data_IF_664433170646
#
_entry.id   IF_664433170646
#
_cell.length_a   1.000
_cell.length_b   1.000
_cell.length_c   1.000
_cell.angle_alpha   90.00
_cell.angle_beta   90.00
_cell.angle_gamma   90.00
#
_symmetry.space_group_name_H-M   'P 1'
#
loop_
_entity.id
_entity.type
_entity.pdbx_description
1 polymer ?
#
# COMPACT_ATOMS: atom_id res chain seq x y z
N UNK A 1 -12.40 -47.88 16.59
CA UNK A 1 -11.90 -46.41 16.53
C UNK A 1 -11.98 -45.66 15.48
N UNK A 2 -12.24 -46.02 14.28
CA UNK A 2 -12.68 -44.97 13.41
C UNK A 2 -13.69 -44.52 12.96
N UNK A 3 -14.52 -44.89 13.68
CA UNK A 3 -16.07 -44.18 13.81
C UNK A 3 -16.29 -43.23 15.06
N UNK A 4 -15.17 -43.65 16.19
CA UNK A 4 -15.51 -42.34 17.20
C UNK A 4 -15.04 -41.53 17.06
N UNK A 5 -13.53 -41.52 16.05
CA UNK A 5 -12.90 -40.15 15.85
C UNK A 5 -13.74 -39.50 15.14
N UNK A 6 -14.78 -39.82 14.08
CA UNK A 6 -15.64 -39.30 13.26
C UNK A 6 -16.69 -38.40 13.71
N UNK A 7 -17.40 -39.06 14.49
CA UNK A 7 -18.18 -38.55 15.65
C UNK A 7 -17.66 -37.33 16.52
N UNK A 8 -16.54 -37.49 17.02
CA UNK A 8 -15.81 -36.28 18.01
C UNK A 8 -15.50 -35.04 16.91
N UNK A 9 -15.16 -35.37 15.58
CA UNK A 9 -14.44 -34.10 14.79
C UNK A 9 -16.14 -33.59 14.53
N UNK A 10 -17.22 -34.27 14.20
CA UNK A 10 -18.64 -33.83 14.01
C UNK A 10 -19.35 -33.31 15.34
N UNK A 11 -18.96 -33.20 16.54
CA UNK A 11 -19.92 -32.37 17.22
C UNK A 11 -18.93 -31.63 17.84
N UNK A 12 -17.65 -31.39 17.40
CA UNK A 12 -16.46 -30.48 17.48
C UNK A 12 -17.17 -29.25 16.49
N UNK A 13 -17.05 -29.49 15.17
CA UNK A 13 -17.63 -28.43 14.13
C UNK A 13 -19.73 -28.00 14.53
N UNK A 14 -19.93 -28.69 14.83
CA UNK A 14 -21.41 -28.38 15.06
C UNK A 14 -21.62 -27.78 16.27
N UNK A 15 -20.38 -28.00 17.64
CA UNK A 15 -20.33 -26.84 18.66
C UNK A 15 -19.89 -25.64 18.12
N UNK A 16 -18.63 -25.05 17.28
CA UNK A 16 -18.29 -24.28 16.97
C UNK A 16 -19.41 -23.16 16.00
N UNK A 17 -19.75 -24.27 15.19
CA UNK A 17 -21.00 -23.47 14.78
C UNK A 17 -22.29 -22.93 15.50
N UNK A 18 -22.24 -23.57 16.84
CA UNK A 18 -23.10 -23.18 17.54
C UNK A 18 -22.95 -21.81 18.43
N UNK A 19 -21.48 -21.89 18.63
CA UNK A 19 -20.79 -20.08 19.63
C UNK A 19 -20.77 -19.89 18.45
N UNK A 20 -20.57 -19.40 16.83
CA UNK A 20 -20.53 -18.17 16.84
C UNK A 20 -22.24 -17.91 15.87
N UNK A 21 -23.66 -18.56 16.17
CA UNK A 21 -24.34 -18.36 15.11
C UNK A 21 -25.17 -16.81 15.68
N UNK A 22 -24.65 -15.86 15.68
CA UNK A 22 -25.20 -14.36 15.83
C UNK A 22 -25.20 -13.89 14.23
N UNK A 23 -24.97 -14.20 13.38
CA UNK A 23 -25.13 -13.66 11.81
C UNK A 23 -23.95 -14.29 11.15
N UNK A 24 -24.02 -15.83 10.35
CA UNK A 24 -22.95 -15.73 9.31
C UNK A 24 -22.86 -15.38 8.34
N UNK A 25 -21.52 -14.74 7.72
CA UNK A 25 -21.43 -14.25 6.25
C UNK A 25 -21.27 -15.91 5.67
N UNK A 26 -22.08 -15.29 4.50
CA UNK A 26 -22.40 -16.57 3.55
C UNK A 26 -21.06 -17.11 3.01
N UNK A 27 -20.02 -16.28 2.66
CA UNK A 27 -18.90 -16.55 1.78
C UNK A 27 -17.88 -17.25 2.99
N UNK A 28 -17.93 -17.47 3.82
CA UNK A 28 -17.31 -18.08 4.91
C UNK A 28 -17.91 -19.77 5.18
N UNK A 29 -19.05 -19.59 5.05
CA UNK A 29 -19.61 -20.88 5.23
C UNK A 29 -19.40 -21.82 3.66
N UNK A 30 -19.22 -20.62 2.61
CA UNK A 30 -18.64 -22.09 1.53
C UNK A 30 -17.56 -21.89 1.17
N UNK A 31 -16.51 -21.17 1.30
CA UNK A 31 -15.13 -21.62 1.89
C UNK A 31 -15.01 -23.27 2.69
N UNK A 32 -15.61 -22.80 3.92
CA UNK A 32 -15.54 -23.85 4.75
C UNK A 32 -15.87 -25.45 3.95
N UNK A 33 -17.32 -25.26 3.39
CA UNK A 33 -17.88 -26.20 2.83
C UNK A 33 -16.70 -26.95 1.48
N UNK A 34 -16.15 -25.85 0.71
CA UNK A 34 -15.08 -25.93 -0.19
C UNK A 34 -13.83 -27.19 0.25
N UNK A 35 -13.33 -26.75 1.37
CA UNK A 35 -12.11 -27.28 1.63
C UNK A 35 -12.97 -28.64 2.73
N UNK A 36 -14.12 -28.96 2.72
CA UNK A 36 -14.69 -30.18 3.30
C UNK A 36 -14.87 -31.13 2.38
N UNK A 37 -15.22 -30.99 1.00
CA UNK A 37 -15.62 -31.63 -0.19
C UNK A 37 -14.12 -32.09 -0.90
N UNK A 38 -13.28 -31.06 -0.74
CA UNK A 38 -12.07 -31.09 -0.60
C UNK A 38 -11.10 -32.43 -0.28
N UNK A 39 -11.28 -32.13 0.74
CA UNK A 39 -10.58 -33.42 2.00
C UNK A 39 -11.78 -34.95 1.85
N UNK A 40 -12.65 -35.09 1.24
CA UNK A 40 -12.98 -35.68 1.26
C UNK A 40 -13.01 -36.91 0.04
N UNK A 41 -13.20 -35.59 -0.95
CA UNK A 41 -12.61 -36.20 -2.83
C UNK A 41 -11.09 -36.92 -2.80
N UNK A 42 -10.15 -36.44 -1.84
CA UNK A 42 -8.97 -37.13 -2.10
C UNK A 42 -9.08 -38.28 -0.72
N UNK A 43 -9.98 -38.38 0.05
CA UNK A 43 -9.99 -39.44 1.11
C UNK A 43 -10.58 -40.99 0.25
N UNK A 44 -11.28 -40.49 -0.68
CA UNK A 44 -11.82 -41.80 -1.61
C UNK A 44 -11.18 -42.05 -3.19
N UNK A 45 -10.47 -41.40 -3.49
CA UNK A 45 -9.64 -41.24 -4.56
C UNK A 45 -8.28 -42.31 -4.52
N UNK A 46 -7.91 -42.60 -3.10
CA UNK A 46 -6.91 -43.96 -2.82
C UNK A 46 -6.99 -44.96 -2.80
N UNK A 47 -8.52 -45.51 -2.70
CA UNK A 47 -8.72 -47.17 -2.91
C UNK A 47 -8.92 -48.09 -4.00
N UNK A 48 -8.21 -47.32 -4.94
CA UNK A 48 -7.96 -48.31 -6.06
C UNK A 48 -6.81 -48.64 -7.41
N UNK A 49 -5.76 -48.59 -6.46
CA UNK A 49 -5.53 -48.75 -7.73
C UNK A 49 -4.36 -50.72 -7.24
N UNK A 50 -4.76 -51.68 -8.45
CA UNK A 50 -4.96 -53.24 -8.66
C UNK A 50 -3.99 -53.10 -9.50
N UNK A 51 -2.62 -53.58 -9.75
CA UNK A 51 -1.85 -53.79 -10.20
C UNK A 51 -1.83 -55.10 -11.57
N UNK A 52 -1.71 -54.79 -13.11
CA UNK A 52 -1.55 -56.28 -13.13
C UNK A 52 0.05 -56.57 -13.84
N UNK A 53 0.41 -57.40 -13.87
CA UNK A 53 2.23 -57.51 -14.30
C UNK A 53 2.69 -57.60 -15.71
N UNK A 54 3.68 -57.54 -15.41
CA UNK A 54 4.59 -58.28 -16.27
C UNK A 54 4.75 -58.11 -17.80
N UNK A 55 6.10 -58.51 -18.20
CA UNK A 55 7.06 -57.69 -19.16
C UNK A 55 7.14 -57.57 -20.45
N UNK A 56 7.80 -56.70 -21.14
CA UNK A 56 8.35 -56.56 -22.28
C UNK A 56 9.53 -55.88 -23.03
N UNK A 57 10.54 -56.91 -22.79
CA UNK A 57 12.07 -56.18 -23.50
C UNK A 57 12.16 -54.92 -23.83
N UNK A 58 13.13 -54.34 -23.43
CA UNK A 58 14.47 -53.71 -24.20
C UNK A 58 14.67 -52.63 -25.04
N UNK A 59 14.48 -51.33 -23.71
CA UNK A 59 15.56 -50.40 -25.35
C UNK A 59 15.86 -49.22 -24.41
N UNK A 60 17.24 -49.71 -24.86
CA UNK A 60 18.61 -49.20 -24.31
C UNK A 60 18.56 -47.34 -24.29
N UNK A 61 18.07 -46.65 -23.44
CA UNK A 61 18.07 -45.36 -23.23
C UNK A 61 19.86 -44.86 -23.30
N UNK A 62 20.40 -44.60 -24.05
CA UNK A 62 21.47 -43.92 -24.08
C UNK A 62 21.58 -42.30 -23.77
N UNK A 63 21.81 -42.42 -22.30
CA UNK A 63 21.80 -41.23 -21.90
C UNK A 63 23.23 -40.30 -22.40
N UNK A 64 23.25 -39.45 -23.68
CA UNK A 64 24.05 -38.34 -23.84
C UNK A 64 23.94 -37.73 -23.01
N UNK A 65 25.06 -37.41 -22.12
CA UNK A 65 25.04 -35.84 -21.65
C UNK A 65 25.70 -35.48 -21.58
N UNK A 66 25.28 -34.28 -22.52
CA UNK A 66 25.96 -32.53 -22.76
C UNK A 66 25.84 -32.38 -21.69
N UNK A 67 27.39 -32.07 -21.22
CA UNK A 67 27.57 -30.68 -20.28
C UNK A 67 27.22 -28.96 -20.67
N UNK A 68 26.01 -28.92 -20.53
CA UNK A 68 25.90 -27.59 -21.06
C UNK A 68 26.11 -26.44 -20.12
N UNK A 69 27.43 -25.82 -20.23
CA UNK A 69 28.13 -24.57 -19.61
C UNK A 69 27.39 -23.85 -19.78
N UNK A 70 26.34 -23.43 -20.43
CA UNK A 70 25.65 -22.27 -21.06
C UNK A 70 25.39 -21.29 -19.46
N UNK A 71 24.67 -21.52 -18.81
CA UNK A 71 24.28 -21.23 -17.67
C UNK A 71 25.33 -20.42 -16.63
N UNK A 72 26.57 -21.45 -16.54
CA UNK A 72 27.33 -20.93 -15.80
C UNK A 72 28.57 -19.85 -15.92
N UNK A 73 28.43 -19.40 -17.34
CA UNK A 73 29.45 -18.23 -18.49
C UNK A 73 28.16 -17.09 -18.01
N UNK A 74 26.84 -16.97 -18.66
CA UNK A 74 26.12 -16.37 -18.19
C UNK A 74 26.21 -15.78 -16.63
N UNK A 75 25.78 -16.32 -15.90
CA UNK A 75 26.04 -15.90 -14.22
C UNK A 75 27.52 -15.45 -14.10
N UNK A 76 28.70 -15.89 -14.91
CA UNK A 76 29.85 -14.98 -14.56
C UNK A 76 29.65 -13.63 -15.01
N UNK A 77 29.06 -13.92 -16.25
CA UNK A 77 29.02 -12.25 -17.32
C UNK A 77 28.35 -11.28 -16.36
N UNK A 78 27.15 -11.76 -16.05
CA UNK A 78 26.18 -10.93 -15.05
C UNK A 78 26.84 -10.50 -13.54
N UNK A 79 27.68 -11.29 -13.21
CA UNK A 79 28.11 -11.21 -11.72
C UNK A 79 29.17 -9.81 -12.49
N UNK A 80 30.08 -10.17 -13.23
CA UNK A 80 30.96 -8.83 -13.23
C UNK A 80 30.18 -8.00 -14.02
N UNK A 81 29.32 -7.67 -14.65
CA UNK A 81 29.08 -6.56 -15.49
C UNK A 81 27.90 -5.89 -13.63
N UNK A 82 27.57 -6.56 -12.82
CA UNK A 82 27.36 -5.96 -11.89
C UNK A 82 28.08 -5.17 -10.82
N UNK A 83 29.68 -5.70 -10.37
CA UNK A 83 30.89 -4.85 -10.01
C UNK A 83 31.08 -4.20 -10.58
N UNK A 84 30.77 -3.84 -12.10
CA UNK A 84 31.29 -2.84 -12.81
C UNK A 84 30.16 -1.93 -12.66
N UNK A 85 28.80 -1.72 -12.63
CA UNK A 85 27.54 -1.19 -12.11
C UNK A 85 28.39 -0.60 -10.72
N UNK A 86 27.94 -1.69 -10.12
CA UNK A 86 28.69 -1.36 -8.48
C UNK A 86 30.02 0.10 -8.25
N UNK A 87 30.61 -0.06 -9.29
CA UNK A 87 31.83 0.83 -8.86
C UNK A 87 31.27 2.42 -9.26
N UNK A 88 30.87 1.62 -10.62
CA UNK A 88 30.26 3.15 -11.18
C UNK A 88 29.04 4.31 -10.49
N UNK A 89 28.69 3.30 -9.80
CA UNK A 89 27.64 4.41 -8.95
C UNK A 89 27.90 4.60 -7.39
N UNK A 90 29.12 4.09 -6.99
CA UNK A 90 29.97 4.46 -5.89
C UNK A 90 30.38 5.79 -6.15
N UNK A 91 31.33 5.70 -7.38
CA UNK A 91 31.70 6.95 -7.91
C UNK A 91 30.99 8.20 -7.82
N UNK A 92 29.42 7.83 -8.47
CA UNK A 92 28.77 9.07 -8.68
C UNK A 92 28.15 9.51 -7.82
N UNK A 93 28.06 8.44 -6.85
CA UNK A 93 27.57 8.71 -5.17
C UNK A 93 28.60 10.04 -4.51
N UNK A 94 30.18 9.26 -4.59
CA UNK A 94 31.55 10.17 -4.04
C UNK A 94 31.25 11.88 -4.94
N UNK A 95 30.78 11.54 -6.38
CA UNK A 95 30.73 13.19 -7.00
C UNK A 95 29.38 13.84 -6.34
N UNK A 96 28.39 13.54 -6.31
CA UNK A 96 27.02 13.76 -5.54
C UNK A 96 27.25 14.52 -4.27
N UNK A 97 28.11 14.02 -3.55
CA UNK A 97 28.47 14.24 -2.01
C UNK A 97 29.56 15.21 -2.17
N UNK A 98 30.60 15.39 -2.41
CA UNK A 98 31.39 16.55 -3.07
C UNK A 98 30.69 18.14 -3.57
N UNK A 99 29.50 17.52 -4.70
CA UNK A 99 28.98 18.57 -5.06
C UNK A 99 27.62 19.45 -3.97
N UNK A 100 27.23 18.44 -2.78
CA UNK A 100 26.31 18.87 -2.13
C UNK A 100 27.00 19.28 -0.77
N UNK A 101 27.90 19.04 -0.84
CA UNK A 101 29.14 20.08 0.28
C UNK A 101 29.42 21.20 -0.38
N UNK A 102 29.69 21.47 -1.64
CA UNK A 102 30.19 23.01 -2.25
C UNK A 102 28.67 23.81 -2.22
N UNK A 103 27.56 23.29 -2.64
CA UNK A 103 26.28 23.76 -2.26
C UNK A 103 25.98 24.37 -0.67
N UNK A 104 26.28 23.38 0.41
CA UNK A 104 26.09 23.93 1.53
C UNK A 104 27.10 25.24 1.96
N UNK A 105 28.28 24.92 1.39
CA UNK A 105 29.19 26.13 1.88
C UNK A 105 28.64 27.20 1.54
N UNK A 106 28.00 27.42 0.10
CA UNK A 106 27.33 28.29 -0.55
C UNK A 106 26.34 29.06 -0.15
N UNK A 107 25.78 28.64 0.92
CA UNK A 107 24.32 29.10 1.25
C UNK A 107 24.57 29.51 2.64
N UNK A 108 25.76 29.87 3.07
CA UNK A 108 26.24 30.58 4.49
C UNK A 108 26.46 31.69 4.58
N UNK A 109 25.66 32.38 3.74
CA UNK A 109 26.29 33.76 3.69
C UNK A 109 25.41 34.73 3.22
N UNK A 110 23.89 34.71 3.19
CA UNK A 110 22.96 35.60 3.16
C UNK A 110 21.81 34.90 4.22
N UNK A 111 21.99 35.23 5.32
CA UNK A 111 20.66 36.06 6.09
C UNK A 111 20.65 36.92 7.06
N UNK A 112 20.44 37.73 6.81
CA UNK A 112 20.22 38.93 7.50
C UNK A 112 18.73 39.46 7.92
N UNK A 113 18.05 39.03 8.92
CA UNK A 113 16.82 39.44 9.69
C UNK A 113 15.47 39.84 9.15
N UNK A 114 14.55 39.67 9.26
CA UNK A 114 13.42 40.23 9.93
C UNK A 114 12.57 39.33 10.96
N UNK A 115 12.78 40.12 11.62
CA UNK A 115 12.25 39.69 13.01
C UNK A 115 10.15 39.81 13.25
N UNK A 116 10.05 38.97 12.85
CA UNK A 116 8.20 38.96 13.25
C UNK A 116 8.07 38.15 13.96
N UNK A 117 7.26 38.30 15.75
CA UNK A 117 7.53 37.17 16.31
C UNK A 117 6.40 36.66 16.47
N UNK A 118 5.23 36.14 15.57
CA UNK A 118 4.72 35.38 15.99
C UNK A 118 4.56 34.46 14.92
N UNK A 119 5.80 33.72 14.38
CA UNK A 119 5.76 32.73 13.33
C UNK A 119 6.78 31.64 14.14
N UNK A 120 6.88 32.06 15.57
CA UNK A 120 7.62 30.67 16.16
C UNK A 120 6.81 29.75 16.68
N UNK A 121 6.30 28.80 15.77
CA UNK A 121 5.96 27.07 16.45
C UNK A 121 5.05 26.74 15.25
N UNK A 122 6.08 26.47 13.63
CA UNK A 122 6.08 25.61 12.99
C UNK A 122 7.24 24.73 12.99
N UNK A 123 7.06 23.55 13.71
CA UNK A 123 8.44 22.75 13.52
C UNK A 123 8.61 22.42 12.35
N UNK A 124 9.40 22.88 11.46
CA UNK A 124 9.15 22.28 9.91
C UNK A 124 9.28 20.95 9.39
N UNK A 125 8.09 20.95 8.73
CA UNK A 125 8.30 19.33 8.62
C UNK A 125 8.90 18.51 8.01
N UNK A 126 9.43 17.75 8.28
CA UNK A 126 10.60 17.33 7.71
C UNK A 126 10.97 16.78 5.97
N UNK A 127 11.35 17.11 5.88
CA UNK A 127 12.08 16.74 4.30
C UNK A 127 11.54 15.30 4.12
N UNK A 128 10.41 14.97 3.48
CA UNK A 128 10.04 13.84 3.13
C UNK A 128 10.86 13.35 1.95
N UNK A 129 10.76 14.34 1.24
CA UNK A 129 11.96 14.10 -0.17
C UNK A 129 13.23 13.05 -0.54
N UNK A 130 13.63 13.34 0.69
CA UNK A 130 14.84 12.56 0.74
C UNK A 130 14.78 11.48 1.20
N UNK A 131 13.24 10.63 1.89
CA UNK A 131 12.85 9.50 2.72
C UNK A 131 13.47 8.62 1.71
N UNK A 132 14.21 7.30 2.10
CA UNK A 132 14.17 6.43 1.26
C UNK A 132 13.66 4.93 1.85
N UNK A 133 13.10 3.89 1.39
CA UNK A 133 12.78 2.70 2.07
C UNK A 133 13.94 2.05 2.67
N UNK A 134 13.37 1.70 3.45
CA UNK A 134 14.71 1.32 4.54
C UNK A 134 13.57 -0.29 4.91
N UNK A 135 12.92 -1.04 4.32
CA UNK A 135 12.21 -1.53 4.86
C UNK A 135 11.07 -2.25 5.57
N UNK A 136 10.86 -0.94 5.95
CA UNK A 136 9.23 -0.33 6.64
C UNK A 136 8.65 0.11 5.24
N UNK A 137 7.43 -0.48 5.30
CA UNK A 137 6.43 0.43 4.00
C UNK A 137 5.78 1.73 4.76
N UNK A 138 5.54 1.24 6.10
CA UNK A 138 5.09 2.47 6.75
C UNK A 138 5.95 3.21 7.98
N UNK A 139 6.21 4.38 7.81
CA UNK A 139 6.87 5.50 8.59
C UNK A 139 6.12 6.26 9.79
N UNK A 140 6.23 6.53 10.72
CA UNK A 140 5.75 7.46 11.66
C UNK A 140 6.41 8.75 11.17
N UNK A 141 5.87 9.90 11.24
CA UNK A 141 6.92 11.46 10.92
C UNK A 141 6.23 12.29 12.25
N UNK A 142 7.03 12.61 12.76
CA UNK A 142 6.76 13.55 14.15
C UNK A 142 6.07 12.65 15.01
N UNK A 143 6.24 12.30 15.72
CA UNK A 143 6.04 10.88 16.56
C UNK A 143 4.49 10.48 16.65
N UNK A 144 4.39 10.40 15.17
CA UNK A 144 2.69 9.92 14.86
C UNK A 144 1.69 11.18 15.09
N UNK A 145 2.33 12.87 15.59
CA UNK A 145 1.67 14.28 16.01
C UNK A 145 1.40 14.13 14.27
N UNK A 146 -0.28 14.29 13.75
CA UNK A 146 -0.95 15.22 12.72
C UNK A 146 -0.21 16.45 12.86
N UNK A 147 -0.56 17.58 13.85
CA UNK A 147 0.28 19.01 13.86
C UNK A 147 -0.87 19.79 12.99
N UNK A 148 -2.27 19.57 13.23
CA UNK A 148 -3.01 20.50 12.69
C UNK A 148 -3.57 21.62 14.06
N UNK A 149 -3.92 23.07 13.96
CA UNK A 149 -4.13 23.75 14.54
C UNK A 149 -5.22 23.87 14.71
N UNK A 150 -5.74 24.27 15.83
CA UNK A 150 -7.53 24.82 16.25
C UNK A 150 -8.20 25.42 15.13
N UNK A 151 -7.32 26.12 13.87
CA UNK A 151 -8.33 26.74 12.83
C UNK A 151 -8.85 25.38 11.59
N UNK A 152 -7.81 24.06 11.95
CA UNK A 152 -7.85 23.28 10.81
C UNK A 152 -8.90 22.40 11.33
N UNK A 153 -8.86 22.54 12.66
CA UNK A 153 -10.22 21.50 13.59
C UNK A 153 -11.05 22.18 13.70
N UNK A 154 -11.65 23.61 13.04
CA UNK A 154 -12.61 23.85 13.11
C UNK A 154 -13.87 23.64 12.41
N UNK A 155 -14.84 23.08 13.15
CA UNK A 155 -16.03 22.24 11.99
C UNK A 155 -17.51 23.37 11.65
N UNK A 156 -17.42 25.21 12.26
CA UNK A 156 -18.61 25.76 12.55
C UNK A 156 -18.82 25.90 10.78
N UNK A 157 -17.96 25.74 9.74
CA UNK A 157 -18.29 25.74 8.70
C UNK A 157 -18.71 23.86 7.47
N UNK A 158 -18.84 23.03 8.79
CA UNK A 158 -19.47 22.13 8.41
C UNK A 158 -18.20 21.12 7.48
N UNK A 159 -18.63 19.89 6.76
CA UNK A 159 -17.49 19.17 6.23
C UNK A 159 -17.05 19.83 4.75
N UNK A 160 -15.94 19.37 4.59
CA UNK A 160 -15.31 20.37 3.13
C UNK A 160 -14.16 19.29 2.79
N UNK A 161 -14.22 19.15 1.64
CA UNK A 161 -12.78 18.59 1.02
C UNK A 161 -12.37 19.65 -0.25
N UNK A 162 -11.18 19.59 -0.47
CA UNK A 162 -10.03 20.29 -1.44
C UNK A 162 -8.89 19.28 -1.88
N UNK A 163 -9.38 19.81 -3.19
CA UNK A 163 -8.25 18.89 -3.94
C UNK A 163 -7.15 20.12 -4.99
N UNK A 164 -6.07 19.89 -4.66
CA UNK A 164 -5.05 20.98 -5.04
C UNK A 164 -4.79 21.17 -6.35
N UNK A 165 -4.71 21.54 -7.25
CA UNK A 165 -4.02 22.06 -8.42
C UNK A 165 -2.81 21.25 -8.97
N UNK A 166 -2.67 20.79 -9.78
CA UNK A 166 -1.70 19.82 -10.56
C UNK A 166 -0.52 20.48 -11.00
N UNK A 167 0.50 20.10 -10.97
CA UNK A 167 1.86 20.75 -10.62
C UNK A 167 2.36 20.91 -12.11
N UNK A 168 3.21 21.25 -12.97
CA UNK A 168 4.07 21.67 -14.12
C UNK A 168 3.89 20.39 -14.67
N UNK A 169 4.08 19.57 -14.30
CA UNK A 169 3.88 17.71 -14.53
C UNK A 169 2.78 17.41 -14.66
N UNK A 170 1.71 18.11 -14.64
CA UNK A 170 0.44 17.12 -14.24
C UNK A 170 0.55 16.15 -13.13
N UNK A 171 1.19 16.35 -12.32
CA UNK A 171 0.91 15.35 -11.05
C UNK A 171 0.21 15.95 -9.95
N UNK A 172 -0.28 15.36 -9.34
CA UNK A 172 -1.10 16.07 -8.09
C UNK A 172 -0.42 16.70 -6.98
N UNK A 173 -0.60 17.35 -6.82
CA UNK A 173 0.06 18.41 -5.05
C UNK A 173 -0.39 17.68 -3.48
N UNK A 174 -1.96 17.08 -3.95
CA UNK A 174 -2.38 17.09 -2.34
C UNK A 174 -3.98 17.57 -2.84
N UNK A 175 -4.42 16.59 -1.34
CA UNK A 175 -5.37 16.70 -1.02
C UNK A 175 -6.20 16.86 0.58
N UNK A 176 -6.98 18.00 0.74
CA UNK A 176 -7.32 18.18 2.38
C UNK A 176 -8.39 18.56 2.24
N UNK A 177 -8.97 17.45 3.74
CA UNK A 177 -10.64 18.22 3.97
C UNK A 177 -10.79 17.63 5.39
N UNK A 178 -12.32 18.42 5.82
CA UNK A 178 -12.55 18.12 7.10
C UNK A 178 -13.57 16.87 6.71
N UNK A 179 -13.37 15.71 7.02
CA UNK A 179 -14.63 14.59 6.69
C UNK A 179 -15.51 14.40 7.85
N UNK A 180 -16.70 14.11 7.27
CA UNK A 180 -18.04 13.59 8.15
C UNK A 180 -18.59 12.77 7.48
N UNK A 181 -19.88 12.41 7.86
CA UNK A 181 -20.45 11.15 7.42
C UNK A 181 -21.29 12.07 6.25
N UNK A 182 -21.70 12.89 6.31
CA UNK A 182 -22.75 13.74 5.12
C UNK A 182 -21.74 13.49 3.30
N UNK A 183 -20.15 13.86 4.11
CA UNK A 183 -19.66 13.33 2.26
C UNK A 183 -19.29 12.20 1.79
N UNK A 184 -19.75 11.34 2.56
CA UNK A 184 -19.41 9.57 1.98
C UNK A 184 -20.67 9.17 0.88
N UNK A 185 -19.93 8.52 0.52
CA UNK A 185 -20.97 8.22 -1.23
C UNK A 185 -22.36 7.54 -0.68
N UNK A 186 -22.56 7.83 -1.31
CA UNK A 186 -24.61 6.95 -1.33
C UNK A 186 -24.93 6.25 -2.31
N UNK A 187 -23.87 6.12 -3.05
CA UNK A 187 -24.34 5.14 -4.48
C UNK A 187 -22.92 4.25 -4.55
N UNK A 188 -23.05 3.42 -5.55
CA UNK A 188 -21.94 2.06 -5.74
C UNK A 188 -20.83 3.04 -6.71
N UNK A 189 -19.96 2.54 -6.24
CA UNK A 189 -18.34 3.00 -7.12
C UNK A 189 -18.10 2.58 -8.47
N UNK A 190 -18.21 3.79 -9.12
CA UNK A 190 -18.26 3.37 -10.94
C UNK A 190 -16.83 2.94 -11.29
N UNK A 191 -16.55 2.10 -12.13
CA UNK A 191 -15.46 2.13 -12.82
C UNK A 191 -14.53 3.34 -13.01
N UNK A 192 -13.28 3.15 -12.56
CA UNK A 192 -12.06 3.89 -12.63
C UNK A 192 -11.78 3.90 -14.18
N UNK A 193 -11.96 5.27 -15.02
CA UNK A 193 -11.84 5.56 -16.51
C UNK A 193 -10.39 6.50 -16.88
N UNK A 194 -10.22 7.30 -15.61
CA UNK A 194 -9.46 8.22 -15.46
C UNK A 194 -7.87 8.09 -15.47
N UNK A 195 -7.06 8.10 -16.31
CA UNK A 195 -5.46 7.54 -15.92
C UNK A 195 -4.93 9.01 -15.59
N UNK A 196 -4.26 8.64 -14.10
CA UNK A 196 -3.34 9.65 -13.70
C UNK A 196 -2.33 9.58 -14.46
N UNK A 197 -0.96 10.84 -14.03
CA UNK A 197 -0.04 10.99 -14.50
C UNK A 197 1.09 9.75 -14.70
N UNK A 198 1.58 9.62 -15.30
CA UNK A 198 2.57 8.07 -15.28
C UNK A 198 1.81 6.96 -15.63
N UNK A 199 0.62 6.62 -15.54
CA UNK A 199 -0.22 5.79 -15.55
C UNK A 199 0.37 4.97 -16.48
N UNK A 200 0.98 3.42 -16.52
CA UNK A 200 1.66 2.82 -17.23
C UNK A 200 1.71 1.51 -16.44
N UNK A 201 0.85 0.43 -16.74
CA UNK A 201 0.66 -0.61 -15.70
C UNK A 201 1.48 -1.71 -16.16
N UNK A 202 1.86 -2.55 -15.46
CA UNK A 202 2.87 -3.55 -15.77
C UNK A 202 2.48 -4.85 -14.27
N UNK A 203 2.54 -6.02 -15.56
CA UNK A 203 2.38 -7.08 -14.85
C UNK A 203 3.42 -7.89 -13.87
N UNK A 204 3.02 -8.17 -12.73
CA UNK A 204 4.15 -8.88 -11.75
C UNK A 204 3.41 -10.08 -11.22
N UNK A 205 4.17 -11.31 -11.12
CA UNK A 205 3.69 -12.37 -11.13
C UNK A 205 1.92 -12.35 -11.71
N UNK A 206 0.95 -12.60 -10.57
CA UNK A 206 -0.14 -12.90 -11.13
C UNK A 206 -0.83 -11.58 -10.80
N UNK A 207 -0.23 -10.48 -10.38
CA UNK A 207 -0.96 -9.36 -9.61
C UNK A 207 -0.30 -7.86 -11.03
N UNK A 208 -0.90 -6.88 -10.72
CA UNK A 208 -0.67 -5.50 -11.15
C UNK A 208 0.17 -4.89 -10.10
N UNK A 209 1.16 -4.28 -10.42
CA UNK A 209 2.13 -3.18 -9.99
C UNK A 209 1.73 -2.13 -9.22
N UNK A 210 0.96 -1.68 -10.66
CA UNK A 210 0.76 -0.09 -10.31
C UNK A 210 -1.34 0.01 -9.81
N UNK A 211 -1.82 1.05 -9.16
CA UNK A 211 -3.23 0.93 -9.04
C UNK A 211 -3.47 2.52 -9.53
N UNK A 212 -4.73 3.00 -9.39
CA UNK A 212 -4.77 4.32 -9.55
C UNK A 212 -5.23 4.88 -8.29
N UNK A 213 -4.23 5.09 -7.72
CA UNK A 213 -4.71 5.49 -6.06
C UNK A 213 -5.21 6.77 -5.84
N UNK A 214 -5.92 6.78 -4.98
CA UNK A 214 -7.23 8.37 -4.63
C UNK A 214 -5.82 8.76 -3.70
N UNK A 215 -6.00 10.33 -3.38
CA UNK A 215 -5.59 10.68 -2.39
C UNK A 215 -6.23 10.63 -1.38
N UNK A 216 -7.52 10.95 -1.34
CA UNK A 216 -8.63 10.75 -0.72
C UNK A 216 -9.41 9.39 -1.21
N UNK A 217 -9.83 8.42 -0.14
CA UNK A 217 -10.52 7.01 -0.81
C UNK A 217 -11.90 7.89 -1.15
N UNK A 218 -12.28 6.84 -2.17
CA UNK A 218 -13.64 7.19 -2.58
C UNK A 218 -14.85 6.88 -1.26
N UNK A 219 -14.53 5.88 -0.36
CA UNK A 219 -15.51 5.64 0.61
C UNK A 219 -15.59 6.88 1.33
N UNK A 220 -14.67 7.62 1.55
CA UNK A 220 -14.48 8.86 2.52
C UNK A 220 -15.29 10.15 1.58
N UNK A 221 -15.51 10.37 0.45
CA UNK A 221 -15.61 11.40 0.19
C UNK A 221 -16.72 11.48 -1.42
N UNK A 222 -16.81 10.02 -1.87
CA UNK A 222 -17.17 9.49 -3.41
C UNK A 222 -16.87 10.24 -4.80
N UNK A 223 -15.53 10.53 -4.33
CA UNK A 223 -15.02 11.68 -5.64
C UNK A 223 -13.99 10.21 -6.28
N UNK A 224 -14.51 9.91 -7.32
CA UNK A 224 -14.09 8.49 -8.24
C UNK A 224 -12.96 9.04 -9.34
N UNK A 225 -13.66 9.38 -10.45
CA UNK A 225 -12.62 9.89 -11.54
C UNK A 225 -12.21 11.45 -11.41
N UNK A 226 -11.63 11.98 -10.68
CA UNK A 226 -11.21 13.51 -10.48
C UNK A 226 -9.85 13.27 -10.82
N UNK A 227 -8.98 14.03 -11.71
CA UNK A 227 -7.38 13.93 -12.02
C UNK A 227 -6.44 14.53 -10.60
N UNK A 228 -7.27 15.21 -10.19
CA UNK A 228 -6.62 16.65 -8.95
C UNK A 228 -6.38 15.05 -7.60
N UNK A 229 -7.35 13.92 -7.65
CA UNK A 229 -7.78 12.81 -6.85
C UNK A 229 -6.69 11.48 -7.07
N UNK A 230 -6.33 11.45 -8.12
CA UNK A 230 -5.65 10.13 -8.54
C UNK A 230 -4.21 10.39 -8.70
N UNK A 231 -3.48 9.22 -8.28
CA UNK A 231 -1.89 9.37 -8.74
C UNK A 231 -1.72 7.92 -9.21
N UNK A 232 -0.93 7.71 -9.60
CA UNK A 232 -0.42 6.39 -10.11
C UNK A 232 0.78 6.12 -8.69
N UNK A 233 0.63 5.54 -8.06
CA UNK A 233 1.39 4.36 -7.01
C UNK A 233 1.20 2.90 -7.08
N UNK A 234 2.49 2.03 -6.07
CA UNK A 234 2.48 0.71 -6.13
C UNK A 234 1.10 0.46 -5.57
N UNK A 235 1.07 -0.71 -5.91
CA UNK A 235 -0.29 -1.83 -5.57
C UNK A 235 0.10 -1.87 -3.37
N UNK A 236 1.28 -2.11 -3.46
CA UNK A 236 1.45 -2.22 -2.12
C UNK A 236 1.29 -0.51 -1.13
N UNK A 237 1.86 0.94 -1.53
CA UNK A 237 1.33 1.52 -1.38
C UNK A 237 -0.31 2.14 -1.40
N UNK A 238 -1.29 1.57 -2.31
CA UNK A 238 -2.37 1.57 -2.02
C UNK A 238 -3.45 0.54 -0.88
N UNK A 239 -2.41 -0.74 -1.38
CA UNK A 239 -3.27 -1.94 -0.30
C UNK A 239 -2.42 -2.83 -0.36
N UNK A 240 -2.23 -2.79 1.14
CA UNK A 240 -3.59 -2.79 2.76
C UNK A 240 -2.70 -0.90 3.03
N UNK A 241 -1.67 -0.89 2.60
CA UNK A 241 -1.05 0.76 3.61
C UNK A 241 -1.97 1.78 3.90
N UNK A 242 -2.32 2.45 2.80
CA UNK A 242 -3.30 3.68 2.61
C UNK A 242 -4.60 3.22 3.00
N UNK A 243 -5.08 2.07 2.80
CA UNK A 243 -6.61 1.32 2.96
C UNK A 243 -6.39 1.22 4.12
N UNK A 244 -5.67 0.81 4.93
CA UNK A 244 -5.86 0.48 6.29
C UNK A 244 -6.21 2.42 7.21
N UNK A 245 -5.73 3.05 7.04
CA UNK A 245 -5.76 4.28 7.70
C UNK A 245 -7.23 4.89 6.82
N UNK A 246 -7.42 4.67 5.59
CA UNK A 246 -8.65 5.06 5.28
C UNK A 246 -10.08 4.34 5.40
N UNK A 247 -9.94 3.21 6.17
CA UNK A 247 -10.61 2.30 6.63
C UNK A 247 -10.91 2.69 8.57
N UNK A 248 -10.11 3.10 8.89
CA UNK A 248 -10.02 3.43 10.28
C UNK A 248 -11.04 4.66 10.38
N UNK A 249 -10.13 5.74 9.18
CA UNK A 249 -11.55 7.36 9.54
C UNK A 249 -12.72 6.52 8.40
N UNK A 250 -13.34 5.75 8.26
CA UNK A 250 -14.13 5.49 7.69
C UNK A 250 -15.53 4.96 8.30
N UNK A 251 -14.70 4.11 9.87
CA UNK A 251 -15.42 3.51 10.73
C UNK A 251 -15.58 4.45 11.63
N UNK A 252 -14.20 5.19 12.31
CA UNK A 252 -15.13 6.00 12.58
C UNK A 252 -16.34 7.29 12.54
N UNK A 253 -16.16 7.76 11.12
CA UNK A 253 -16.68 8.45 10.42
C UNK A 253 -18.48 7.81 10.94
N UNK A 254 -18.55 6.57 9.73
CA UNK A 254 -19.57 5.82 10.33
C UNK A 254 -20.58 5.69 11.77
N UNK A 255 -19.55 5.56 13.13
CA UNK A 255 -19.94 5.73 13.75
C UNK A 255 -20.64 6.77 14.61
N UNK A 256 -20.95 7.99 13.96
CA UNK A 256 -21.54 9.20 14.62
C UNK A 256 -21.59 10.36 13.31
N UNK A 257 -23.00 10.74 13.60
CA UNK A 257 -23.29 12.06 12.29
C UNK A 257 -22.68 13.48 12.36
N UNK A 258 -21.95 13.48 13.99
CA UNK A 258 -21.43 14.49 14.47
C UNK A 258 -20.16 14.12 14.45
N UNK A 259 -19.23 13.10 13.72
CA UNK A 259 -17.58 12.86 14.06
C UNK A 259 -17.31 13.41 12.79
N UNK A 260 -16.24 14.31 13.35
CA UNK A 260 -15.45 15.07 12.06
C UNK A 260 -14.03 14.34 12.12
N UNK A 261 -13.21 14.47 11.27
CA UNK A 261 -11.60 14.31 11.14
C UNK A 261 -11.23 15.22 10.15
N UNK A 262 -10.29 15.79 10.27
CA UNK A 262 -9.21 16.39 9.54
C UNK A 262 -8.13 15.51 9.06
N UNK A 263 -8.81 15.35 7.45
CA UNK A 263 -7.53 14.73 6.62
C UNK A 263 -6.28 15.51 5.99
N UNK A 264 -5.27 15.24 5.75
CA UNK A 264 -4.68 15.94 4.60
C UNK A 264 -3.26 14.46 4.17
N UNK A 265 -3.20 14.49 3.00
CA UNK A 265 -2.63 13.43 1.65
C UNK A 265 -1.47 14.58 0.94
N UNK A 266 -0.43 14.41 0.95
CA UNK A 266 0.37 14.78 0.26
C UNK A 266 1.37 14.04 -0.41
N UNK A 267 1.57 13.62 -1.61
CA UNK A 267 2.12 12.78 -2.45
C UNK A 267 3.68 13.49 -2.55
N UNK A 268 4.70 12.76 -2.40
CA UNK A 268 6.11 12.96 -2.37
C UNK A 268 6.84 12.56 -3.63
N UNK A 269 7.37 13.34 -4.64
CA UNK A 269 7.80 13.09 -6.39
C UNK A 269 9.08 13.54 -5.71
N UNK A 270 10.26 13.25 -6.59
CA UNK A 270 11.72 13.71 -6.77
C UNK A 270 11.43 13.99 -8.29
N UNK A 271 12.18 15.29 -8.24
CA UNK A 271 12.76 15.85 -9.78
C UNK A 271 11.21 15.89 -10.33
N UNK A 272 11.49 15.39 -11.72
CA UNK A 272 10.71 14.81 -12.81
C UNK A 272 10.22 13.88 -12.90
N UNK A 273 9.76 12.89 -11.53
CA UNK A 273 9.42 11.74 -11.28
C UNK A 273 7.96 11.91 -11.58
N UNK A 274 7.53 10.86 -12.59
CA UNK A 274 5.99 10.67 -12.13
C UNK A 274 5.07 9.90 -11.71
N UNK A 275 5.86 8.87 -10.97
CA UNK A 275 5.68 8.42 -9.73
C UNK A 275 5.77 8.56 -8.42
N UNK A 276 5.29 8.83 -7.53
CA UNK A 276 5.68 9.39 -5.89
C UNK A 276 6.36 8.37 -5.36
N UNK A 277 7.08 9.02 -4.62
CA UNK A 277 8.01 7.89 -4.19
C UNK A 277 6.89 7.39 -2.52
N UNK A 278 6.30 7.90 -2.39
CA UNK A 278 5.52 7.79 -1.66
C UNK A 278 4.26 8.60 -0.89
N UNK A 279 3.93 8.33 0.61
CA UNK A 279 2.58 9.42 0.56
C UNK A 279 2.52 9.92 2.04
N UNK A 280 2.33 11.16 2.70
CA UNK A 280 2.26 11.17 3.60
C UNK A 280 0.38 11.67 3.79
N UNK A 281 0.29 10.74 4.87
CA UNK A 281 -1.32 11.07 5.67
C UNK A 281 -0.93 11.38 7.08
N UNK A 282 -1.71 12.66 6.86
CA UNK A 282 -2.03 12.95 8.45
C UNK A 282 -3.55 13.07 8.61
N UNK A 283 -4.28 12.51 9.62
CA UNK A 283 -5.40 12.84 10.42
C UNK A 283 -5.71 13.12 11.49
N UNK A 284 -6.50 13.76 11.98
CA UNK A 284 -6.78 14.28 13.49
C UNK A 284 -8.43 14.07 13.89
N UNK A 285 -9.66 12.93 14.61
CA UNK A 285 -10.43 13.69 14.73
C UNK A 285 -10.46 14.87 15.69
N UNK A 286 -11.66 15.27 15.45
CA UNK A 286 -12.25 16.17 16.41
C UNK A 286 -12.88 15.92 17.17
N UNK A 287 -12.59 16.69 18.81
CA UNK A 287 -13.21 16.78 20.06
C UNK A 287 -12.66 15.22 20.63
N UNK A 288 -11.93 14.54 20.32
CA UNK A 288 -11.23 13.22 20.48
C UNK A 288 -9.57 12.65 20.07
N UNK A 289 -9.49 11.78 20.89
CA UNK A 289 -8.61 10.78 19.74
C UNK A 289 -8.48 9.48 19.39
N UNK A 290 -9.49 9.55 18.77
CA UNK A 290 -10.14 8.06 18.42
C UNK A 290 -9.17 8.24 16.99
N UNK A 291 -9.37 8.79 16.22
CA UNK A 291 -8.19 9.06 14.84
C UNK A 291 -6.86 10.12 14.96
N UNK A 292 -5.85 9.91 15.39
CA UNK A 292 -4.45 10.32 15.36
C UNK A 292 -3.34 10.06 14.65
N UNK A 293 -2.79 10.22 13.41
CA UNK A 293 -1.61 9.44 12.74
C UNK A 293 -0.82 10.77 11.91
N UNK A 294 0.08 10.95 12.09
CA UNK A 294 0.95 11.33 11.11
C UNK A 294 1.73 10.19 10.53
N UNK A 295 1.57 9.62 8.92
CA UNK A 295 2.84 8.67 8.84
C UNK A 295 2.95 8.95 7.58
N UNK A 296 4.14 8.41 6.76
CA UNK A 296 4.36 8.25 5.22
C UNK A 296 4.42 6.61 4.63
N UNK A 297 3.91 6.34 3.72
CA UNK A 297 3.59 5.26 3.54
C UNK A 297 4.41 5.02 1.99
N UNK A 298 5.49 4.32 1.41
CA UNK A 298 6.17 4.07 0.73
C UNK A 298 5.95 3.64 -0.80
#
# INVERSE_FOLDING_TARGET
>A
MKIIGLIIILISVLGFCHIHYKKPDKKIFFRIASIFALIVGIGLGAASISTPDTPTEGSKIVRKTSKDYGPQNKAAKISSENEKAKESLSKKQSDVQKAASSLASRQGSTAQASSDPDKAAQNAAPDLSNMNYSGSQIVQINDNQPGFSSNDLNVSNGAWQQYHDLDSLNRVTGADALLNQSLMPHSERERLYVDPTGWHNKRIGNGWLYNRCHLIAYQLTGQNNNLKNLMTGTRSLNEPCMTEYENQIAEYLKAGSNHYVRYSVRPVFRGNELLARGVQLRAQSVGDSSVSFNVYVF
#
